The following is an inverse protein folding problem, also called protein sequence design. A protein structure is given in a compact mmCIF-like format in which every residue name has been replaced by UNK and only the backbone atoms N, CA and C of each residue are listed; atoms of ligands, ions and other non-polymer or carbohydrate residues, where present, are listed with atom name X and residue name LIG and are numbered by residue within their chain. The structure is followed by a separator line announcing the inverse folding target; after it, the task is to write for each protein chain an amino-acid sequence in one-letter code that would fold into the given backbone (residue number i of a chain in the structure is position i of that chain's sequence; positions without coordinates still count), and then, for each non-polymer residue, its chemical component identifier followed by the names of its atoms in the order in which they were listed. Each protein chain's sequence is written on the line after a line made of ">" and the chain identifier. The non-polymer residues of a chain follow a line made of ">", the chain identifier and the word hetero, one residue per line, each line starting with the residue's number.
data_IF_232290167820
#
_entry.id   IF_232290167820
#
_cell.length_a   1.000
_cell.length_b   1.000
_cell.length_c   1.000
_cell.angle_alpha   90.00
_cell.angle_beta   90.00
_cell.angle_gamma   90.00
#
_symmetry.space_group_name_H-M   'P 1'
#
loop_
_entity.id
_entity.type
_entity.pdbx_description
1 polymer ?
#
# COMPACT_ATOMS: atom_id res chain seq x y z
N UNK A 1 -23.77 -44.10 -28.18
CA UNK A 1 -23.94 -42.37 -28.79
C UNK A 1 -23.89 -42.07 -27.24
N UNK A 2 -23.52 -40.95 -27.33
CA UNK A 2 -22.63 -40.47 -27.83
C UNK A 2 -21.37 -39.50 -27.10
N UNK A 3 -20.26 -39.47 -27.03
CA UNK A 3 -19.42 -39.40 -26.44
C UNK A 3 -19.20 -37.64 -26.57
N UNK A 4 -18.78 -36.70 -25.36
CA UNK A 4 -18.51 -35.16 -25.73
C UNK A 4 -17.26 -35.40 -24.47
N UNK A 5 -15.94 -35.66 -25.37
CA UNK A 5 -14.71 -34.99 -25.22
C UNK A 5 -14.43 -33.54 -25.38
N UNK A 6 -13.44 -33.12 -24.73
CA UNK A 6 -12.72 -31.79 -24.83
C UNK A 6 -13.33 -30.96 -24.09
N UNK A 7 -12.62 -29.69 -23.29
CA UNK A 7 -11.39 -29.28 -23.61
C UNK A 7 -9.98 -28.99 -22.91
N UNK A 8 -8.99 -29.61 -22.69
CA UNK A 8 -8.01 -29.38 -22.05
C UNK A 8 -7.41 -27.83 -22.25
N UNK A 9 -6.99 -27.23 -21.14
CA UNK A 9 -6.48 -25.96 -20.81
C UNK A 9 -5.65 -26.12 -19.75
N UNK A 10 -4.61 -26.80 -19.52
CA UNK A 10 -3.43 -26.80 -18.54
C UNK A 10 -3.18 -24.99 -18.73
N UNK A 11 -3.49 -24.27 -17.86
CA UNK A 11 -2.84 -22.51 -18.06
C UNK A 11 -1.61 -23.32 -16.49
N UNK A 12 -0.49 -23.33 -17.30
CA UNK A 12 0.45 -23.65 -16.19
C UNK A 12 1.18 -21.69 -15.67
N UNK A 13 0.02 -21.10 -15.09
CA UNK A 13 0.07 -19.90 -14.58
C UNK A 13 -0.22 -20.02 -12.74
N UNK A 14 0.39 -20.32 -12.42
CA UNK A 14 0.63 -19.48 -10.71
C UNK A 14 0.25 -18.64 -10.91
N UNK A 15 -0.97 -18.25 -10.19
CA UNK A 15 -0.77 -16.57 -10.00
C UNK A 15 0.53 -16.60 -8.56
N UNK A 16 1.44 -16.22 -8.77
CA UNK A 16 2.14 -15.24 -7.95
C UNK A 16 0.86 -14.46 -6.99
N UNK A 17 1.16 -15.20 -5.67
CA UNK A 17 0.36 -14.77 -5.07
C UNK A 17 1.48 -13.42 -4.37
N UNK A 18 0.76 -12.13 -4.80
CA UNK A 18 1.67 -11.40 -3.96
C UNK A 18 1.57 -11.17 -2.62
N UNK A 19 2.56 -11.13 -1.95
CA UNK A 19 2.63 -11.39 -0.43
C UNK A 19 1.81 -10.08 0.03
N UNK A 20 0.67 -10.86 -0.12
CA UNK A 20 -1.08 -9.89 0.29
C UNK A 20 -0.62 -9.78 2.09
N UNK A 21 -0.21 -10.54 2.88
CA UNK A 21 0.22 -10.31 3.74
C UNK A 21 1.32 -8.96 4.86
N UNK A 22 2.28 -8.84 3.61
CA UNK A 22 2.99 -7.54 4.15
C UNK A 22 2.41 -6.61 3.23
N UNK A 23 0.96 -6.29 2.77
CA UNK A 23 -0.05 -5.11 2.82
C UNK A 23 -0.34 -4.34 3.77
N UNK A 24 -0.14 -3.16 4.14
CA UNK A 24 -1.07 -2.31 5.00
C UNK A 24 -2.47 -1.80 4.41
N UNK A 25 -3.46 -2.02 4.61
CA UNK A 25 -4.65 -1.61 3.78
C UNK A 25 -5.40 -1.41 4.67
N UNK A 26 -5.62 -0.07 5.36
CA UNK A 26 -6.05 0.40 7.03
C UNK A 26 -8.07 0.33 5.85
N UNK A 27 -8.73 -0.16 7.27
CA UNK A 27 -9.82 -0.40 6.74
C UNK A 27 -11.10 0.57 7.85
N UNK A 28 -10.35 0.59 9.40
CA UNK A 28 -11.02 1.56 10.06
C UNK A 28 -10.12 2.30 10.29
N UNK A 29 -10.99 4.13 10.64
CA UNK A 29 -10.24 5.33 10.84
C UNK A 29 -9.88 5.17 12.40
N UNK A 30 -8.94 5.71 12.75
CA UNK A 30 -7.69 4.83 13.90
C UNK A 30 -6.59 4.06 13.60
N UNK A 31 -6.86 3.33 12.59
CA UNK A 31 -5.72 2.29 11.65
C UNK A 31 -4.15 2.58 11.90
N UNK A 32 -3.44 2.58 12.35
CA UNK A 32 -1.78 2.86 12.56
C UNK A 32 -0.58 1.88 11.69
N UNK A 33 0.30 2.41 11.11
CA UNK A 33 1.04 1.62 10.87
C UNK A 33 2.53 2.38 11.36
N UNK A 34 3.60 1.67 11.92
CA UNK A 34 4.76 2.71 12.09
C UNK A 34 5.86 1.60 12.16
N UNK A 35 6.65 1.98 10.89
CA UNK A 35 7.83 1.03 10.23
C UNK A 35 9.04 2.31 9.98
N UNK A 36 10.14 1.83 9.86
CA UNK A 36 11.29 2.56 9.00
C UNK A 36 11.42 2.40 7.59
N UNK A 37 10.96 3.58 7.11
CA UNK A 37 10.98 3.89 5.76
C UNK A 37 12.16 3.31 4.77
N UNK A 38 11.91 2.41 4.25
CA UNK A 38 13.58 1.70 3.21
C UNK A 38 13.58 2.02 1.95
N UNK A 39 12.57 1.91 1.44
CA UNK A 39 12.40 1.65 -0.17
C UNK A 39 11.02 2.74 -0.43
N UNK A 40 11.30 3.35 -2.09
CA UNK A 40 10.26 3.74 -2.30
C UNK A 40 10.07 3.33 -3.76
N UNK A 41 9.04 3.06 -4.06
CA UNK A 41 9.01 2.66 -5.51
C UNK A 41 7.55 3.36 -6.27
N UNK A 42 7.85 4.03 -7.50
CA UNK A 42 6.87 4.35 -8.22
C UNK A 42 6.21 3.33 -9.60
N UNK A 43 4.96 3.79 -10.16
CA UNK A 43 4.73 3.13 -11.05
C UNK A 43 4.49 1.98 -10.80
N UNK A 44 3.70 1.42 -9.54
CA UNK A 44 3.97 -0.15 -9.46
C UNK A 44 2.57 -0.41 -9.60
N UNK A 45 2.26 -1.55 -10.12
CA UNK A 45 1.14 -2.11 -10.27
C UNK A 45 0.45 -1.97 -11.89
N UNK A 46 -1.04 -1.91 -11.80
CA UNK A 46 -2.01 -1.74 -13.25
C UNK A 46 -2.50 -0.08 -12.97
N UNK A 47 -2.10 -0.12 -11.39
CA UNK A 47 -2.88 1.63 -11.45
C UNK A 47 -1.18 2.56 -11.38
N UNK A 48 -0.47 2.12 -11.48
CA UNK A 48 0.76 2.95 -11.47
C UNK A 48 0.61 3.73 -9.99
N UNK A 49 0.57 2.98 -9.26
CA UNK A 49 0.61 3.61 -7.39
C UNK A 49 2.22 3.61 -7.23
N UNK A 50 2.65 4.41 -6.16
CA UNK A 50 3.70 4.64 -5.46
C UNK A 50 3.57 3.60 -4.38
N UNK A 51 4.51 2.83 -4.04
CA UNK A 51 4.68 1.64 -3.33
C UNK A 51 5.71 2.21 -2.07
N UNK A 52 4.91 2.19 -0.84
CA UNK A 52 6.51 2.59 0.06
C UNK A 52 6.34 1.42 0.81
N UNK A 53 8.00 1.04 1.40
CA UNK A 53 8.05 -0.30 1.88
C UNK A 53 8.74 0.36 3.72
N UNK A 54 7.97 -0.29 4.03
CA UNK A 54 8.37 -0.03 5.59
C UNK A 54 8.60 -0.89 6.17
N UNK A 55 9.62 -1.00 6.89
CA UNK A 55 10.59 -2.65 7.99
C UNK A 55 9.69 -2.11 9.21
N UNK A 56 8.98 -3.27 9.62
CA UNK A 56 8.59 -3.04 11.35
C UNK A 56 8.72 -4.00 11.69
N UNK A 57 8.90 -4.18 12.66
CA UNK A 57 9.14 -5.18 14.05
C UNK A 57 8.84 -6.57 13.20
N UNK A 58 7.34 -6.40 12.96
CA UNK A 58 7.01 -7.89 12.16
C UNK A 58 7.57 -8.44 10.82
N UNK A 59 8.25 -7.19 10.32
CA UNK A 59 8.80 -7.78 9.17
C UNK A 59 8.63 -6.30 8.12
N UNK A 60 8.87 -6.61 6.68
CA UNK A 60 8.33 -5.62 5.74
C UNK A 60 6.96 -5.51 5.53
N UNK A 61 6.54 -4.23 5.38
CA UNK A 61 5.28 -3.58 5.21
C UNK A 61 5.12 -2.80 4.11
N UNK A 62 3.98 -3.15 2.80
CA UNK A 62 4.23 -2.00 1.76
C UNK A 62 2.96 -1.61 1.94
N UNK A 63 2.95 -0.17 2.00
CA UNK A 63 1.84 0.66 2.03
C UNK A 63 1.76 1.70 0.22
N UNK A 64 1.37 0.97 0.11
CA UNK A 64 0.25 2.12 -1.43
C UNK A 64 0.01 3.27 -1.20
N UNK A 65 0.82 4.35 -1.61
CA UNK A 65 0.45 5.48 -1.59
C UNK A 65 -0.41 5.95 -2.63
N UNK A 66 -1.50 7.13 -1.96
CA UNK A 66 -2.05 8.00 -2.72
C UNK A 66 -1.90 9.52 -3.10
N UNK A 67 -2.37 10.61 -3.48
CA UNK A 67 -1.86 11.37 -3.54
C UNK A 67 -1.65 12.42 -2.16
N UNK A 68 -2.52 12.07 -1.12
CA UNK A 68 -2.25 12.60 0.09
C UNK A 68 -0.69 12.11 0.63
N UNK A 69 -0.30 10.77 0.77
CA UNK A 69 0.55 9.70 1.61
C UNK A 69 2.04 10.63 0.13
N UNK A 70 1.71 10.67 -0.96
CA UNK A 70 2.94 10.88 -1.85
C UNK A 70 3.37 12.14 -1.63
N UNK A 71 2.49 13.06 -1.34
CA UNK A 71 3.08 15.02 -0.74
C UNK A 71 3.55 14.45 0.81
N UNK A 72 2.93 13.86 1.34
CA UNK A 72 3.91 14.03 2.72
C UNK A 72 4.83 13.06 2.70
N UNK A 73 4.84 11.95 2.25
CA UNK A 73 6.35 11.24 2.05
C UNK A 73 7.33 11.63 0.73
N UNK A 74 7.29 12.81 0.24
CA UNK A 74 8.30 13.84 -0.08
C UNK A 74 9.15 14.33 0.50
N UNK A 75 8.51 14.75 1.84
CA UNK A 75 9.26 15.43 3.15
C UNK A 75 9.57 14.40 4.12
N UNK A 76 9.64 12.84 3.59
CA UNK A 76 9.94 12.18 4.50
C UNK A 76 11.49 11.32 3.90
N UNK A 77 12.39 12.09 4.67
CA UNK A 77 13.91 11.48 3.79
C UNK A 77 14.00 9.44 3.70
N UNK A 78 14.46 9.02 3.49
CA UNK A 78 14.62 7.23 3.49
C UNK A 78 15.50 7.19 4.68
N UNK A 79 15.39 5.83 5.60
CA UNK A 79 15.96 5.96 6.71
C UNK A 79 15.17 5.90 7.70
N UNK A 80 14.03 7.29 7.66
CA UNK A 80 13.63 7.70 8.87
C UNK A 80 12.69 6.51 9.78
N UNK A 81 12.21 6.65 10.62
CA UNK A 81 11.00 6.04 11.04
C UNK A 81 9.62 6.84 10.92
N UNK A 82 8.65 6.39 10.17
CA UNK A 82 7.41 7.11 9.77
C UNK A 82 6.37 6.21 10.78
N UNK A 83 5.11 7.03 10.90
CA UNK A 83 4.27 6.28 11.30
C UNK A 83 3.27 7.07 10.68
N UNK A 84 2.24 6.21 10.11
CA UNK A 84 1.12 6.63 9.15
C UNK A 84 -0.07 5.87 9.71
N UNK A 85 -1.20 6.89 10.58
CA UNK A 85 -2.57 7.02 10.89
C UNK A 85 -3.93 7.25 9.65
N UNK A 86 -4.73 6.53 9.75
CA UNK A 86 -5.93 6.58 9.13
C UNK A 86 -6.76 6.97 9.53
N UNK A 87 -7.24 8.19 8.98
CA UNK A 87 -8.21 9.26 9.68
C UNK A 87 -9.68 8.88 8.80
N UNK A 88 -9.97 7.64 8.26
CA UNK A 88 -10.81 7.86 7.59
C UNK A 88 -11.19 8.78 6.06
N UNK A 89 -12.20 8.59 6.05
CA UNK A 89 -12.68 9.60 4.61
C UNK A 89 -13.25 10.75 4.79
N UNK A 90 -12.56 11.44 4.31
CA UNK A 90 -13.83 13.16 4.31
C UNK A 90 -14.76 13.26 3.21
N UNK A 91 -15.81 13.95 3.08
CA UNK A 91 -16.66 14.00 2.32
C UNK A 91 -16.22 15.40 1.51
N UNK A 92 -15.76 15.13 0.16
CA UNK A 92 -15.16 15.96 -0.88
C UNK A 92 -16.54 17.23 -0.88
N UNK A 93 -16.44 18.45 -1.16
CA UNK A 93 -17.54 19.20 -1.67
C UNK A 93 -18.04 18.10 -3.49
N UNK A 94 -19.03 18.15 -3.93
CA UNK A 94 -19.33 18.06 -5.14
C UNK A 94 -18.54 18.97 -5.88
N UNK A 95 -17.97 18.64 -6.91
CA UNK A 95 -18.12 17.60 -7.65
C UNK A 95 -16.82 16.26 -7.40
N UNK A 96 -15.92 16.72 -6.57
CA UNK A 96 -14.75 15.88 -6.25
C UNK A 96 -15.16 14.52 -5.06
N UNK A 97 -14.84 13.15 -5.73
CA UNK A 97 -14.66 12.21 -5.29
C UNK A 97 -14.17 12.58 -3.66
N UNK A 98 -14.74 11.48 -2.59
CA UNK A 98 -14.30 11.61 -1.00
C UNK A 98 -13.14 10.99 -1.26
N UNK A 99 -12.27 11.55 -0.20
CA UNK A 99 -10.57 10.96 -0.35
C UNK A 99 -10.30 10.71 1.10
N UNK A 100 -9.47 9.56 1.27
CA UNK A 100 -8.64 9.15 2.35
C UNK A 100 -7.77 9.87 2.68
N UNK A 101 -8.54 10.50 4.30
CA UNK A 101 -7.19 10.71 5.35
C UNK A 101 -5.96 10.77 5.88
N UNK A 102 -4.94 10.92 5.43
CA UNK A 102 -4.03 10.03 5.88
C UNK A 102 -2.73 10.82 6.86
N UNK A 103 -3.02 10.59 8.00
CA UNK A 103 -1.60 11.55 9.04
C UNK A 103 -0.48 10.88 8.99
N UNK A 104 0.53 11.41 8.91
CA UNK A 104 2.14 10.80 8.60
C UNK A 104 3.26 11.43 9.39
N UNK A 105 3.57 10.77 10.85
CA UNK A 105 4.78 11.52 11.45
C UNK A 105 6.18 10.57 11.13
N UNK A 106 6.88 11.63 11.15
CA UNK A 106 8.66 11.43 10.64
C UNK A 106 9.11 11.43 12.05
N UNK A 107 9.97 10.67 12.07
CA UNK A 107 11.12 11.09 13.44
C UNK A 107 12.62 10.19 12.66
N UNK A 108 13.71 11.09 12.99
CA UNK A 108 15.05 10.52 12.75
C UNK A 108 15.44 9.18 13.28
N UNK A 109 15.86 8.74 13.07
CA UNK A 109 16.46 7.01 13.61
C UNK A 109 17.62 8.09 13.87
N UNK A 110 17.70 8.06 15.59
CA UNK A 110 19.10 7.62 15.86
C UNK A 110 19.74 6.61 15.93
N UNK A 111 20.63 6.04 14.83
CA UNK A 111 21.42 5.46 15.05
C UNK A 111 22.41 5.46 16.39
#
# INVERSE_FOLDING_TARGET
>A
MVEKMKNKKKNDWEEVKDPEESIWRPEAAGDEITGRYIEKERDVGPYKSTKYTLETDEGEVYVFGSTVLDRKFDEVPIGYEVKIVYQGEKPSKPPKKPFKLFQVFKRPVKS
#
